data_IF_442589473670
#
_entry.id   IF_442589473670
#
_cell.length_a   1.000
_cell.length_b   1.000
_cell.length_c   1.000
_cell.angle_alpha   90.00
_cell.angle_beta   90.00
_cell.angle_gamma   90.00
#
_symmetry.space_group_name_H-M   'P 1'
#
loop_
_entity.id
_entity.type
_entity.pdbx_description
1 polymer ?
#
# COMPACT_ATOMS: atom_id res chain seq x y z
N UNK A 1 24.92 29.65 -1.50
CA UNK A 1 25.36 28.29 -1.75
C UNK A 1 26.66 28.28 -0.76
N UNK A 2 27.04 27.93 0.33
CA UNK A 2 28.36 27.68 0.67
C UNK A 2 29.11 27.16 0.12
N UNK A 3 30.24 26.85 0.58
CA UNK A 3 31.60 26.11 -0.37
C UNK A 3 31.25 24.99 0.10
N UNK A 4 31.08 24.32 0.52
CA UNK A 4 30.05 22.89 1.23
C UNK A 4 29.59 22.38 0.49
N UNK A 5 28.40 23.09 0.18
CA UNK A 5 27.09 22.58 -0.81
C UNK A 5 27.97 22.63 -2.26
N UNK A 6 28.07 23.53 -2.73
CA UNK A 6 28.91 24.11 -4.25
C UNK A 6 29.74 22.80 -4.50
N UNK A 7 30.63 21.95 -3.25
CA UNK A 7 31.88 20.90 -3.46
C UNK A 7 31.04 19.61 -3.23
N UNK A 8 29.72 19.57 -2.57
CA UNK A 8 28.93 18.26 -2.46
C UNK A 8 28.44 18.03 -3.92
N UNK A 9 28.01 19.11 -5.00
CA UNK A 9 27.28 18.88 -5.74
C UNK A 9 27.92 18.91 -6.98
N UNK A 10 29.60 19.36 -6.92
CA UNK A 10 30.77 18.70 -7.91
C UNK A 10 31.01 17.73 -7.63
N UNK A 11 30.77 17.23 -6.49
CA UNK A 11 31.82 15.68 -6.25
C UNK A 11 31.22 14.90 -5.44
N UNK A 12 30.62 14.24 -6.74
CA UNK A 12 29.46 13.27 -6.13
C UNK A 12 30.06 11.70 -5.26
N UNK A 13 30.94 11.40 -5.52
CA UNK A 13 32.05 10.35 -4.98
C UNK A 13 32.56 10.62 -3.64
N UNK A 14 32.19 11.75 -3.66
CA UNK A 14 33.40 11.76 -2.13
C UNK A 14 32.63 12.17 -0.96
N UNK A 15 33.28 11.47 0.40
CA UNK A 15 32.27 11.67 1.52
C UNK A 15 32.12 13.24 2.18
N UNK A 16 31.13 13.23 2.94
CA UNK A 16 30.88 15.15 3.37
C UNK A 16 32.28 14.97 4.23
N UNK A 17 32.90 14.11 4.93
CA UNK A 17 33.67 14.49 5.78
C UNK A 17 35.29 14.72 4.97
N UNK A 18 35.35 13.94 3.97
CA UNK A 18 36.88 14.44 2.75
C UNK A 18 36.05 15.63 2.38
N UNK A 19 35.16 16.11 1.99
CA UNK A 19 34.90 17.63 1.44
C UNK A 19 35.31 18.62 2.51
N UNK A 20 34.71 18.32 3.86
CA UNK A 20 35.06 18.92 5.25
C UNK A 20 36.63 19.32 5.11
N UNK A 21 36.93 18.33 5.72
CA UNK A 21 38.40 17.94 5.63
C UNK A 21 39.48 18.77 4.77
N UNK A 22 38.80 18.39 3.39
CA UNK A 22 39.66 19.31 2.65
C UNK A 22 39.30 21.37 2.35
N UNK A 23 38.08 21.68 3.09
CA UNK A 23 37.64 22.59 3.33
C UNK A 23 38.59 23.41 4.87
N UNK A 24 38.41 22.70 5.44
CA UNK A 24 39.45 23.07 6.67
C UNK A 24 40.79 23.05 6.30
N UNK A 25 41.31 22.22 5.88
CA UNK A 25 42.84 21.97 5.40
C UNK A 25 43.21 23.32 4.55
N UNK A 26 42.50 23.57 3.74
CA UNK A 26 42.68 24.98 3.34
C UNK A 26 41.87 26.40 3.42
N UNK A 27 41.04 26.77 4.73
CA UNK A 27 40.82 27.55 5.32
C UNK A 27 41.34 27.73 6.47
N UNK A 28 42.18 26.93 7.10
CA UNK A 28 43.31 27.19 8.33
C UNK A 28 44.52 27.24 7.99
N UNK A 29 45.29 27.93 6.69
CA UNK A 29 46.29 27.74 6.28
C UNK A 29 46.61 26.69 6.36
N UNK A 30 46.82 25.13 6.74
CA UNK A 30 47.36 24.24 7.42
C UNK A 30 48.35 23.75 6.59
N UNK A 31 48.28 23.87 5.31
CA UNK A 31 49.25 23.73 4.41
C UNK A 31 50.79 24.62 4.49
N UNK A 32 50.48 25.92 5.00
CA UNK A 32 51.63 27.13 5.13
C UNK A 32 51.63 26.83 6.64
N UNK A 33 51.46 26.85 7.57
CA UNK A 33 51.61 26.10 8.51
C UNK A 33 52.74 25.21 8.90
N UNK A 34 52.33 23.79 8.03
CA UNK A 34 53.03 22.68 7.76
C UNK A 34 54.51 23.08 7.30
N UNK A 35 54.28 23.61 6.28
CA UNK A 35 55.74 23.96 5.58
C UNK A 35 56.49 25.08 6.16
N UNK A 36 56.10 25.62 7.55
CA UNK A 36 57.05 26.52 8.23
C UNK A 36 57.48 25.65 9.11
N UNK A 37 57.24 24.44 9.63
CA UNK A 37 58.24 23.18 10.05
C UNK A 37 59.51 22.58 9.52
N UNK A 38 59.94 21.91 10.23
CA UNK A 38 61.33 21.15 9.93
C UNK A 38 61.09 20.36 9.17
N UNK A 39 61.64 19.41 8.19
CA UNK A 39 61.20 18.19 7.47
C UNK A 39 60.92 17.08 8.59
N UNK A 40 61.62 17.25 9.79
CA UNK A 40 61.58 15.76 11.14
C UNK A 40 60.28 16.30 11.83
N UNK A 41 59.93 17.34 12.22
CA UNK A 41 58.74 17.97 12.82
C UNK A 41 57.75 17.47 11.46
N UNK A 42 57.64 18.06 9.94
CA UNK A 42 56.67 17.40 9.33
C UNK A 42 56.03 16.05 9.19
N UNK A 43 57.18 15.09 8.97
CA UNK A 43 56.95 13.85 8.88
C UNK A 43 56.51 13.21 10.64
N UNK A 44 56.74 13.74 11.38
CA UNK A 44 56.16 12.87 12.76
C UNK A 44 54.48 13.35 12.68
N UNK A 45 54.23 14.40 12.63
CA UNK A 45 52.94 15.19 12.40
C UNK A 45 52.17 14.43 11.58
N UNK A 46 52.76 14.73 10.26
CA UNK A 46 51.90 13.36 9.17
C UNK A 46 51.75 12.02 9.56
N UNK A 47 52.55 11.68 10.11
CA UNK A 47 53.19 10.35 10.88
C UNK A 47 51.92 9.84 11.86
N UNK A 48 51.74 11.15 12.90
CA UNK A 48 50.95 10.84 13.90
C UNK A 48 49.48 10.96 13.57
N UNK A 49 49.42 11.98 12.23
CA UNK A 49 48.01 11.98 11.99
C UNK A 49 47.56 11.18 11.34
N UNK A 50 48.10 9.99 10.44
CA UNK A 50 48.38 8.80 9.85
C UNK A 50 47.70 7.11 10.75
N UNK A 51 48.26 7.88 12.20
CA UNK A 51 48.66 6.58 13.15
C UNK A 51 46.89 6.80 14.06
N UNK A 52 46.45 8.35 13.86
CA UNK A 52 45.31 8.49 14.86
C UNK A 52 44.10 8.52 13.91
N UNK A 53 44.01 8.50 12.78
CA UNK A 53 43.03 8.07 11.61
C UNK A 53 42.98 6.51 11.60
N UNK A 54 43.29 5.20 11.84
CA UNK A 54 42.85 4.11 12.28
C UNK A 54 41.69 3.86 13.22
N UNK A 55 41.98 4.33 14.61
CA UNK A 55 40.85 3.62 15.49
C UNK A 55 39.50 4.69 14.89
N UNK A 56 39.84 5.89 14.26
CA UNK A 56 38.73 6.39 13.99
C UNK A 56 37.19 5.72 13.26
N UNK A 57 38.21 5.32 11.56
CA UNK A 57 37.91 4.99 10.82
C UNK A 57 36.80 3.31 11.04
N UNK A 58 38.16 2.56 12.21
CA UNK A 58 37.08 1.96 12.89
C UNK A 58 35.83 2.16 13.20
N UNK A 59 35.77 3.23 13.90
CA UNK A 59 34.57 3.60 14.88
C UNK A 59 33.36 4.06 14.24
N UNK A 60 33.50 4.35 12.56
CA UNK A 60 32.65 4.98 11.63
C UNK A 60 32.15 3.84 11.12
N UNK A 61 32.94 2.75 10.41
CA UNK A 61 32.57 2.07 10.12
C UNK A 61 31.95 0.74 10.75
N UNK A 62 31.98 0.69 12.14
CA UNK A 62 31.37 0.51 13.54
C UNK A 62 29.90 0.95 13.37
N UNK A 63 29.63 1.86 13.48
CA UNK A 63 28.68 2.75 13.40
C UNK A 63 27.65 2.49 12.30
N UNK A 64 28.67 2.73 10.72
CA UNK A 64 27.80 2.67 9.65
C UNK A 64 27.04 1.19 9.78
N UNK A 65 27.82 0.19 9.75
CA UNK A 65 27.25 -1.42 10.54
C UNK A 65 26.01 -1.37 11.28
N UNK A 66 25.74 -0.92 12.72
CA UNK A 66 24.73 -0.67 13.49
C UNK A 66 23.84 0.50 12.36
N UNK A 67 23.99 0.44 12.36
CA UNK A 67 22.77 1.75 11.43
C UNK A 67 22.42 0.55 10.19
N UNK A 68 22.48 0.41 9.31
CA UNK A 68 22.50 -0.45 8.33
C UNK A 68 21.85 -1.66 9.28
N UNK A 69 22.08 -2.30 10.23
CA UNK A 69 21.48 -3.66 11.25
C UNK A 69 20.12 -2.87 11.60
N UNK A 70 20.17 -1.94 12.34
CA UNK A 70 18.95 -0.88 12.60
C UNK A 70 18.04 -1.00 11.48
N UNK A 71 18.42 -0.41 10.69
CA UNK A 71 17.80 -0.31 8.96
C UNK A 71 16.89 -1.52 8.78
N UNK A 72 17.62 -2.39 8.14
CA UNK A 72 16.98 -4.27 8.20
C UNK A 72 16.11 -4.79 9.39
N UNK A 73 16.04 -4.28 10.59
CA UNK A 73 15.45 -4.62 12.02
C UNK A 73 14.37 -4.08 11.62
N UNK A 74 14.00 -2.77 11.08
CA UNK A 74 13.00 -1.80 10.66
C UNK A 74 12.31 -2.27 9.62
N UNK A 75 12.85 -2.94 9.01
CA UNK A 75 12.01 -3.13 7.46
C UNK A 75 11.76 -4.71 7.81
N UNK A 76 12.14 -5.30 8.27
CA UNK A 76 11.69 -6.74 8.93
C UNK A 76 10.23 -6.74 9.93
N UNK A 77 10.33 -5.98 10.63
CA UNK A 77 9.35 -5.37 11.55
C UNK A 77 8.38 -5.15 10.65
N UNK A 78 8.45 -3.96 10.09
CA UNK A 78 7.31 -3.27 9.43
C UNK A 78 6.93 -4.55 8.40
N UNK A 79 7.31 -5.34 7.30
CA UNK A 79 7.35 -6.65 6.33
C UNK A 79 6.41 -7.46 7.31
N UNK A 80 6.50 -7.74 8.34
CA UNK A 80 6.19 -8.87 9.50
C UNK A 80 4.73 -8.14 10.00
N UNK A 81 4.56 -6.89 10.70
CA UNK A 81 3.38 -6.20 10.82
C UNK A 81 2.26 -6.18 9.55
N UNK A 82 2.76 -6.26 8.29
CA UNK A 82 2.11 -6.06 7.01
C UNK A 82 1.55 -7.61 7.08
N UNK A 83 2.58 -8.68 7.26
CA UNK A 83 2.15 -9.72 6.79
C UNK A 83 0.66 -10.67 7.92
N UNK A 84 1.10 -10.20 9.41
CA UNK A 84 0.12 -10.12 10.46
C UNK A 84 -1.34 -9.60 9.89
N UNK A 85 -1.43 -8.12 9.44
CA UNK A 85 -2.24 -7.15 9.41
C UNK A 85 -3.31 -8.02 7.71
N UNK A 86 -2.57 -8.54 6.72
CA UNK A 86 -3.32 -9.40 5.84
C UNK A 86 -3.53 -10.50 6.13
N UNK A 87 -2.74 -11.47 6.81
CA UNK A 87 -3.52 -12.36 7.99
C UNK A 87 -4.69 -12.57 8.31
N UNK A 88 -5.02 -11.12 9.30
CA UNK A 88 -6.09 -11.02 9.56
C UNK A 88 -7.48 -10.32 9.10
N UNK A 89 -6.94 -9.46 7.94
CA UNK A 89 -8.24 -9.58 7.02
C UNK A 89 -8.64 -10.57 6.22
N UNK A 90 -7.71 -11.83 6.15
CA UNK A 90 -8.11 -12.69 5.16
C UNK A 90 -9.15 -13.72 6.09
N UNK A 91 -8.77 -13.84 7.14
CA UNK A 91 -9.37 -14.88 8.01
C UNK A 91 -10.95 -14.05 8.41
N UNK A 92 -10.71 -12.33 8.54
CA UNK A 92 -11.80 -11.54 8.21
C UNK A 92 -12.84 -11.97 7.16
N UNK A 93 -12.40 -12.08 5.72
CA UNK A 93 -12.77 -12.36 4.60
C UNK A 93 -13.80 -13.66 5.16
N UNK A 94 -12.79 -15.05 5.35
CA UNK A 94 -13.47 -15.86 5.46
C UNK A 94 -14.56 -16.43 6.17
N UNK A 95 -14.83 -15.83 6.91
CA UNK A 95 -15.67 -15.71 8.40
C UNK A 95 -16.46 -15.26 7.73
N UNK A 96 -16.89 -13.55 6.71
CA UNK A 96 -17.49 -13.39 6.41
C UNK A 96 -18.32 -14.01 4.97
N UNK A 97 -17.37 -14.85 4.60
CA UNK A 97 -18.45 -16.11 2.98
C UNK A 97 -18.79 -17.34 3.87
N UNK A 98 -18.26 -17.76 5.02
CA UNK A 98 -18.85 -18.59 5.86
C UNK A 98 -20.16 -18.35 6.21
N UNK A 99 -20.11 -17.40 6.94
CA UNK A 99 -21.80 -16.23 7.39
C UNK A 99 -22.74 -16.04 5.94
N UNK A 100 -22.22 -15.53 5.03
CA UNK A 100 -23.32 -15.61 3.95
C UNK A 100 -23.49 -16.95 3.09
N UNK A 101 -22.62 -17.47 2.92
CA UNK A 101 -23.17 -18.79 2.18
C UNK A 101 -24.01 -19.97 3.67
N UNK A 102 -23.99 -19.69 5.01
CA UNK A 102 -25.03 -20.43 6.50
C UNK A 102 -26.06 -19.76 6.17
N UNK A 103 -26.27 -18.15 5.94
CA UNK A 103 -27.02 -17.12 6.53
C UNK A 103 -28.03 -16.27 5.08
N UNK A 104 -27.15 -16.60 4.05
CA UNK A 104 -27.38 -15.56 3.30
C UNK A 104 -26.86 -13.87 3.99
N UNK A 105 -27.30 -13.42 2.74
CA UNK A 105 -27.20 -11.68 2.80
C UNK A 105 -28.64 -11.12 2.65
N UNK A 106 -28.79 -10.33 3.66
CA UNK A 106 -30.11 -9.65 3.81
C UNK A 106 -30.19 -8.64 2.70
N UNK A 107 -30.91 -8.75 2.01
CA UNK A 107 -31.03 -7.24 0.95
C UNK A 107 -32.28 -6.46 1.10
N UNK A 108 -33.29 -6.91 1.89
CA UNK A 108 -34.28 -6.14 2.53
C UNK A 108 -35.15 -6.66 3.15
N UNK A 109 -36.16 -5.72 3.55
CA UNK A 109 -37.08 -5.35 4.97
C UNK A 109 -37.71 -6.45 5.35
N UNK A 110 -38.47 -7.78 4.30
CA UNK A 110 -38.95 -8.64 3.98
C UNK A 110 -38.26 -9.95 4.66
N UNK A 111 -36.84 -9.69 4.17
CA UNK A 111 -35.67 -11.13 4.28
C UNK A 111 -35.14 -10.62 5.86
N UNK A 112 -35.27 -9.70 6.66
CA UNK A 112 -34.76 -9.68 7.76
C UNK A 112 -35.85 -9.93 8.66
N UNK A 113 -36.86 -9.78 8.37
CA UNK A 113 -37.97 -10.20 9.11
C UNK A 113 -38.09 -11.48 9.11
N UNK A 114 -38.10 -12.07 8.19
CA UNK A 114 -38.43 -13.54 8.04
C UNK A 114 -37.20 -14.11 8.61
N UNK A 115 -35.94 -14.05 8.40
CA UNK A 115 -34.94 -14.32 8.83
C UNK A 115 -34.64 -14.13 10.43
N UNK A 116 -34.99 -12.78 10.96
CA UNK A 116 -34.75 -12.66 12.26
C UNK A 116 -36.13 -13.64 13.42
N UNK A 117 -36.97 -13.89 12.40
CA UNK A 117 -38.29 -14.98 13.24
C UNK A 117 -37.43 -16.38 13.01
N UNK A 118 -36.78 -17.22 12.06
CA UNK A 118 -35.94 -18.08 12.13
C UNK A 118 -35.24 -18.32 13.21
N UNK A 119 -34.52 -17.35 13.81
CA UNK A 119 -33.51 -17.13 14.95
C UNK A 119 -34.72 -17.39 15.60
N UNK A 120 -33.93 -18.89 16.85
CA UNK A 120 -34.68 -18.69 18.60
C UNK A 120 -34.24 -17.76 19.50
N UNK A 121 -32.81 -18.00 19.56
CA UNK A 121 -32.32 -17.16 20.68
C UNK A 121 -31.79 -15.64 20.61
N UNK A 122 -32.10 -15.03 21.33
CA UNK A 122 -31.28 -13.43 21.68
C UNK A 122 -30.49 -12.94 21.31
N UNK A 123 -29.33 -13.89 21.52
CA UNK A 123 -28.42 -13.60 21.40
C UNK A 123 -28.08 -14.06 20.11
N UNK A 124 -28.44 -14.62 19.10
CA UNK A 124 -28.21 -15.37 17.92
C UNK A 124 -28.86 -14.60 17.06
N UNK A 125 -30.22 -13.52 17.48
CA UNK A 125 -30.51 -12.75 16.31
C UNK A 125 -29.45 -11.44 16.49
N UNK A 126 -29.23 -11.30 17.95
CA UNK A 126 -28.20 -9.89 18.13
C UNK A 126 -26.74 -10.28 16.95
N UNK A 127 -26.25 -11.74 16.94
CA UNK A 127 -24.91 -12.06 16.51
C UNK A 127 -25.19 -11.72 14.95
N UNK A 128 -26.27 -12.65 14.54
CA UNK A 128 -26.53 -12.34 12.93
C UNK A 128 -26.69 -10.75 12.50
N UNK A 129 -27.37 -10.16 13.16
CA UNK A 129 -27.58 -8.67 13.07
C UNK A 129 -26.45 -8.14 13.01
N UNK A 130 -25.42 -8.14 14.17
CA UNK A 130 -23.76 -7.51 14.02
C UNK A 130 -23.26 -7.79 12.48
N UNK A 131 -23.07 -9.40 12.32
CA UNK A 131 -22.77 -10.08 10.88
C UNK A 131 -23.19 -9.39 9.84
N UNK A 132 -24.73 -8.81 9.56
CA UNK A 132 -25.14 -8.34 8.51
C UNK A 132 -24.89 -6.77 8.38
N UNK A 133 -24.25 -6.32 9.81
CA UNK A 133 -24.25 -5.34 9.53
C UNK A 133 -22.71 -4.43 8.73
N UNK A 134 -21.77 -5.56 9.64
CA UNK A 134 -20.03 -5.98 9.53
C UNK A 134 -20.34 -6.45 7.92
N UNK A 135 -21.08 -7.17 7.20
CA UNK A 135 -20.92 -7.43 5.47
C UNK A 135 -21.05 -5.91 5.17
N UNK A 136 -22.04 -5.77 5.28
CA UNK A 136 -22.65 -4.00 4.72
C UNK A 136 -21.09 -3.17 4.95
N UNK A 137 -20.25 -3.07 6.01
CA UNK A 137 -19.32 -2.53 6.20
C UNK A 137 -17.71 -2.72 4.58
N UNK A 138 -17.75 -4.14 5.10
CA UNK A 138 -17.02 -5.22 4.20
C UNK A 138 -17.23 -4.54 2.82
N UNK A 139 -18.28 -4.66 2.63
CA UNK A 139 -18.70 -4.73 1.02
C UNK A 139 -19.06 -3.50 0.65
N UNK A 140 -19.52 -2.32 1.23
CA UNK A 140 -19.96 -1.27 0.54
C UNK A 140 -18.49 0.21 1.03
N UNK A 141 -17.55 -0.15 1.26
CA UNK A 141 -16.77 0.54 1.82
C UNK A 141 -17.18 1.66 2.30
N UNK A 142 -17.94 1.44 3.33
CA UNK A 142 -19.09 2.46 4.30
C UNK A 142 -18.29 3.68 4.42
N UNK A 143 -18.71 5.00 3.70
CA UNK A 143 -18.10 6.46 3.63
C UNK A 143 -18.03 6.50 5.85
N UNK A 144 -17.09 7.67 5.97
CA UNK A 144 -16.97 8.21 7.11
C UNK A 144 -18.12 8.97 7.75
N UNK A 145 -19.24 9.48 7.11
CA UNK A 145 -20.57 9.53 7.44
C UNK A 145 -21.55 8.61 8.46
N UNK A 146 -21.37 7.60 7.62
CA UNK A 146 -22.15 6.23 8.11
C UNK A 146 -21.43 5.52 9.42
N UNK A 147 -20.28 5.87 9.41
CA UNK A 147 -20.08 4.49 10.62
C UNK A 147 -20.57 4.98 11.96
N UNK A 148 -21.45 5.37 12.36
CA UNK A 148 -22.73 5.73 12.97
C UNK A 148 -23.52 4.26 13.21
N UNK A 149 -23.65 4.07 11.82
CA UNK A 149 -25.32 2.96 11.69
C UNK A 149 -24.11 1.48 12.20
N UNK A 150 -22.71 1.81 11.71
CA UNK A 150 -21.62 0.33 11.94
C UNK A 150 -21.68 0.06 12.99
N UNK A 151 -21.75 0.75 14.47
CA UNK A 151 -21.69 0.58 15.60
C UNK A 151 -22.54 -0.19 16.59
N UNK A 152 -22.04 -0.86 16.91
CA UNK A 152 -23.15 -2.07 17.95
C UNK A 152 -23.09 -1.14 19.39
N UNK A 153 -23.14 -0.63 19.88
CA UNK A 153 -22.71 0.05 21.13
C UNK A 153 -22.62 1.53 21.34
N UNK A 154 -23.88 2.11 21.99
CA UNK A 154 -23.22 3.56 22.80
C UNK A 154 -22.99 3.84 23.54
N UNK A 155 -21.84 4.91 24.27
CA UNK A 155 -21.22 4.52 25.64
C UNK A 155 -21.60 3.27 26.36
N UNK A 156 -21.16 2.64 26.14
CA UNK A 156 -20.63 1.21 26.68
C UNK A 156 -21.93 0.37 26.80
N UNK A 157 -23.02 0.43 26.60
CA UNK A 157 -23.72 -0.11 26.35
C UNK A 157 -24.53 -0.41 24.73
N UNK A 158 -24.76 -1.81 25.09
CA UNK A 158 -24.56 -2.92 23.25
C UNK A 158 -25.98 -2.17 22.78
N UNK A 159 -26.46 -2.12 21.62
CA UNK A 159 -27.73 -1.81 20.98
C UNK A 159 -28.50 -3.33 20.99
N UNK A 160 -29.72 -3.09 21.29
CA UNK A 160 -30.98 -4.22 21.21
C UNK A 160 -31.43 -4.71 19.74
N UNK A 161 -32.21 -5.36 19.70
CA UNK A 161 -32.39 -5.70 18.31
C UNK A 161 -32.99 -4.90 17.22
N UNK A 162 -33.81 -4.11 18.08
CA UNK A 162 -35.23 -2.98 17.37
C UNK A 162 -33.61 -2.13 16.56
N UNK A 163 -33.00 -1.74 17.52
CA UNK A 163 -31.69 -0.52 17.01
C UNK A 163 -31.16 -0.99 15.90
N UNK A 164 -30.84 -2.76 15.96
CA UNK A 164 -29.71 -3.12 15.03
C UNK A 164 -30.43 -3.75 13.78
N UNK A 165 -31.88 -3.57 13.86
CA UNK A 165 -32.40 -3.71 12.94
C UNK A 165 -32.78 -2.35 11.73
N UNK A 166 -32.94 -1.33 12.53
CA UNK A 166 -33.18 0.19 12.21
C UNK A 166 -31.95 0.41 11.40
N UNK A 167 -30.52 0.18 12.18
CA UNK A 167 -28.87 0.66 11.36
C UNK A 167 -28.89 -0.23 10.23
N UNK A 168 -29.32 -1.56 10.67
CA UNK A 168 -29.19 -2.37 9.06
C UNK A 168 -29.96 -1.97 7.86
N UNK A 169 -31.37 -1.58 8.59
CA UNK A 169 -32.67 -0.86 6.89
C UNK A 169 -31.83 0.43 6.76
N UNK A 170 -31.50 1.22 7.51
CA UNK A 170 -30.93 2.91 7.05
C UNK A 170 -29.57 2.11 5.88
N UNK A 171 -29.02 1.25 6.22
CA UNK A 171 -28.04 0.66 5.56
C UNK A 171 -28.24 0.04 3.84
N UNK A 172 -28.90 -0.60 4.42
CA UNK A 172 -29.88 -1.61 2.99
C UNK A 172 -30.35 -0.33 2.07
N UNK A 173 -31.08 0.91 2.49
CA UNK A 173 -31.82 1.56 1.79
C UNK A 173 -30.95 2.83 1.20
N UNK A 174 -29.67 2.83 1.97
CA UNK A 174 -29.07 3.79 1.35
C UNK A 174 -28.13 3.09 0.08
N UNK A 175 -27.71 1.95 0.72
CA UNK A 175 -26.97 1.19 -1.01
C UNK A 175 -27.66 0.18 -1.51
N UNK A 176 -28.82 0.33 -1.74
CA UNK A 176 -29.93 -0.20 -3.15
C UNK A 176 -30.56 1.04 -3.57
N UNK A 177 -30.53 2.13 -3.16
CA UNK A 177 -31.01 3.20 -3.82
C UNK A 177 -29.79 3.95 -4.45
N UNK A 178 -28.71 4.18 -4.04
CA UNK A 178 -27.24 4.37 -4.77
C UNK A 178 -27.53 4.24 -5.81
N UNK A 179 -27.59 4.69 -7.29
CA UNK A 179 -27.54 4.24 -8.29
C UNK A 179 -26.04 2.89 -8.48
N UNK A 180 -26.06 1.87 -8.68
CA UNK A 180 -25.18 0.77 -8.36
C UNK A 180 -24.26 1.60 -9.53
N UNK A 181 -22.91 1.70 -8.03
CA UNK A 181 -21.66 2.18 -8.81
C UNK A 181 -21.59 1.82 -10.28
N UNK A 182 -21.10 2.65 -11.24
CA UNK A 182 -21.36 1.76 -12.41
C UNK A 182 -20.05 1.04 -12.55
N UNK A 183 -20.23 -0.34 -13.34
CA UNK A 183 -19.38 -1.40 -13.47
C UNK A 183 -18.03 -0.60 -13.64
N UNK A 184 -16.99 -1.58 -13.16
CA UNK A 184 -15.64 -0.91 -13.80
C UNK A 184 -15.60 -0.53 -15.08
N UNK A 185 -16.33 -1.49 -16.21
CA UNK A 185 -16.59 -1.24 -17.38
C UNK A 185 -17.00 -0.25 -18.35
N UNK A 186 -18.01 0.50 -17.05
CA UNK A 186 -18.99 0.89 -17.40
C UNK A 186 -18.80 2.60 -17.21
N UNK A 187 -17.60 2.62 -16.59
CA UNK A 187 -16.69 3.93 -15.73
C UNK A 187 -15.56 4.19 -16.99
N UNK A 188 -14.96 2.77 -17.23
CA UNK A 188 -13.52 2.95 -18.47
C UNK A 188 -14.52 3.37 -19.75
N UNK A 189 -15.46 3.27 -20.06
CA UNK A 189 -16.48 3.87 -21.39
C UNK A 189 -16.67 4.93 -20.76
N UNK A 190 -17.51 5.80 -19.56
CA UNK A 190 -17.52 6.60 -19.43
C UNK A 190 -17.17 7.97 -19.31
N UNK A 191 -15.90 7.47 -18.49
CA UNK A 191 -14.85 8.57 -17.72
C UNK A 191 -13.03 7.65 -17.61
N UNK A 192 -12.47 7.14 -18.81
CA UNK A 192 -11.31 6.32 -18.83
C UNK A 192 -10.54 6.85 -18.00
N UNK A 193 -10.07 8.62 -18.05
CA UNK A 193 -9.68 9.64 -17.27
C UNK A 193 -9.12 9.10 -15.43
N UNK A 194 -10.47 8.56 -15.45
CA UNK A 194 -10.03 8.25 -13.69
C UNK A 194 -9.47 7.46 -13.26
N UNK A 195 -9.00 6.43 -14.27
CA UNK A 195 -8.23 4.85 -14.31
C UNK A 195 -6.77 5.70 -14.84
N UNK A 196 -6.52 6.87 -14.73
CA UNK A 196 -4.65 6.76 -15.24
C UNK A 196 -3.88 6.95 -13.32
N UNK A 197 -3.00 6.22 -13.33
CA UNK A 197 -1.98 5.95 -12.12
C UNK A 197 -2.55 4.85 -11.37
N UNK A 198 -4.17 3.98 -11.79
CA UNK A 198 -4.81 3.00 -11.13
C UNK A 198 -3.78 1.33 -11.39
N UNK A 199 -3.62 0.92 -10.39
CA UNK A 199 -2.77 -0.03 -10.38
C UNK A 199 -3.96 -1.34 -10.55
N UNK A 200 -3.40 -2.49 -11.64
CA UNK A 200 -4.58 -3.26 -12.14
C UNK A 200 -3.57 -4.80 -11.92
N UNK A 201 -3.93 -5.84 -12.13
CA UNK A 201 -3.37 -7.60 -11.89
C UNK A 201 -4.13 -7.64 -13.48
N UNK A 202 -2.85 -8.05 -14.34
CA UNK A 202 -3.33 -8.94 -15.77
C UNK A 202 -3.05 -10.05 -15.79
N UNK A 203 -3.70 -11.11 -16.11
CA UNK A 203 -3.39 -12.61 -16.04
C UNK A 203 -3.29 -13.26 -17.59
N UNK A 204 -1.87 -13.41 -17.98
CA UNK A 204 -1.41 -14.03 -19.34
C UNK A 204 -1.47 -15.38 -19.34
N UNK A 205 -2.27 -16.14 -20.01
CA UNK A 205 -1.43 -17.59 -20.62
C UNK A 205 -0.62 -18.03 -21.12
N UNK A 206 0.63 -17.51 -21.20
CA UNK A 206 1.96 -18.25 -21.51
C UNK A 206 1.86 -19.55 -22.74
N UNK A 207 3.10 -19.87 -23.49
CA UNK A 207 2.80 -20.97 -24.33
C UNK A 207 2.48 -22.12 -23.63
N UNK A 208 3.37 -22.53 -22.77
CA UNK A 208 3.23 -23.72 -21.77
C UNK A 208 1.61 -23.86 -21.13
N UNK A 209 0.47 -22.84 -21.19
CA UNK A 209 -0.41 -23.33 -20.78
C UNK A 209 -0.94 -22.84 -19.73
N UNK A 210 0.28 -22.27 -18.79
CA UNK A 210 0.04 -21.89 -17.47
C UNK A 210 -0.18 -20.27 -17.21
N UNK A 211 -0.93 -19.96 -16.34
CA UNK A 211 -1.38 -18.58 -16.12
C UNK A 211 -0.61 -17.79 -15.53
N UNK A 212 -0.18 -16.74 -15.49
CA UNK A 212 1.02 -15.97 -15.15
C UNK A 212 0.36 -14.48 -14.94
N UNK A 213 0.13 -13.60 -13.38
CA UNK A 213 0.42 -12.86 -13.18
C UNK A 213 0.97 -11.82 -13.41
N UNK A 214 0.51 -10.87 -13.83
CA UNK A 214 1.50 -9.08 -13.96
C UNK A 214 0.64 -8.61 -13.76
N UNK A 215 1.72 -7.13 -12.77
CA UNK A 215 1.05 -5.94 -11.90
C UNK A 215 1.08 -5.24 -13.39
N UNK A 216 -0.02 -4.58 -13.69
CA UNK A 216 -0.01 -3.27 -14.21
C UNK A 216 -0.05 -2.14 -13.41
N UNK A 217 0.30 -0.55 -14.22
CA UNK A 217 -0.07 0.48 -13.73
C UNK A 217 -0.55 1.40 -15.15
N UNK A 218 -2.35 1.66 -15.54
CA UNK A 218 -2.08 2.92 -16.10
C UNK A 218 -1.31 4.46 -15.89
N UNK A 219 -0.22 4.73 -16.60
CA UNK A 219 0.67 6.05 -16.76
C UNK A 219 -0.51 7.02 -17.88
N UNK A 220 -0.92 7.04 -19.06
CA UNK A 220 -1.64 8.46 -19.51
C UNK A 220 -2.37 7.41 -20.32
N UNK A 221 -3.25 8.27 -21.03
CA UNK A 221 -4.54 8.16 -21.97
C UNK A 221 -3.64 8.66 -23.01
N UNK A 222 -3.77 8.44 -24.00
CA UNK A 222 -4.41 9.30 -25.75
C UNK A 222 -5.20 8.86 -26.52
N UNK A 223 -6.09 9.10 -26.90
CA UNK A 223 -7.16 8.91 -28.06
C UNK A 223 -7.87 8.05 -27.94
N UNK A 224 -8.31 7.37 -26.64
CA UNK A 224 -8.75 5.63 -26.49
C UNK A 224 -8.14 4.62 -26.09
N UNK A 225 -6.62 5.16 -26.25
CA UNK A 225 -5.11 4.15 -26.21
C UNK A 225 -5.18 4.36 -24.62
N UNK A 226 -4.80 3.37 -23.84
CA UNK A 226 -3.84 3.27 -22.47
C UNK A 226 -3.02 3.28 -22.72
N UNK A 227 -1.15 4.30 -21.76
CA UNK A 227 -0.08 3.74 -21.81
C UNK A 227 -0.04 3.21 -20.71
N UNK A 228 0.60 1.68 -20.67
CA UNK A 228 0.45 0.91 -19.38
C UNK A 228 1.80 0.31 -19.32
N UNK A 229 2.04 0.57 -17.88
CA UNK A 229 3.43 -0.54 -17.33
C UNK A 229 3.47 -1.90 -17.06
N UNK A 230 4.04 -2.66 -17.17
CA UNK A 230 3.99 -3.80 -16.50
C UNK A 230 5.22 -4.03 -15.19
N UNK A 231 4.69 -4.99 -14.05
CA UNK A 231 6.00 -5.73 -13.48
C UNK A 231 5.44 -7.28 -12.81
N UNK A 232 6.30 -7.87 -12.80
CA UNK A 232 6.09 -8.81 -11.62
C UNK A 232 6.41 -8.61 -10.18
N UNK A 233 5.51 -9.57 -9.44
CA UNK A 233 5.61 -9.33 -8.16
C UNK A 233 6.92 -9.33 -7.56
N UNK A 234 7.62 -10.65 -8.31
CA UNK A 234 9.17 -10.94 -7.61
C UNK A 234 10.28 -9.84 -7.31
N UNK A 235 10.53 -9.17 -8.80
CA UNK A 235 11.39 -8.37 -9.24
C UNK A 235 11.09 -6.98 -8.82
N UNK A 236 9.86 -6.48 -8.44
CA UNK A 236 10.43 -4.93 -7.88
C UNK A 236 10.67 -3.89 -8.81
N UNK A 237 11.20 -4.23 -10.45
CA UNK A 237 11.65 -3.93 -11.13
C UNK A 237 10.24 -3.39 -11.89
N UNK A 238 10.13 -2.19 -12.22
CA UNK A 238 9.57 -1.78 -13.24
C UNK A 238 10.06 -2.34 -14.41
N UNK A 239 9.37 -2.30 -15.44
CA UNK A 239 10.35 -2.79 -16.90
C UNK A 239 10.00 -1.23 -17.58
N UNK A 240 11.03 -0.83 -18.13
CA UNK A 240 10.71 0.47 -18.44
C UNK A 240 10.34 0.51 -19.57
N UNK A 241 9.93 -0.55 -20.15
CA UNK A 241 8.67 -0.67 -21.53
C UNK A 241 7.38 -0.41 -21.43
N UNK A 242 6.90 0.24 -21.96
CA UNK A 242 5.34 0.55 -22.20
C UNK A 242 4.75 0.14 -23.32
N UNK A 243 3.60 0.12 -22.58
CA UNK A 243 2.39 -0.99 -23.59
C UNK A 243 1.47 -0.44 -23.78
N UNK A 244 0.88 -0.47 -25.37
CA UNK A 244 -0.28 0.33 -25.25
C UNK A 244 -1.76 -0.81 -25.49
N UNK A 245 -2.64 0.10 -24.93
CA UNK A 245 -4.20 -0.96 -24.82
C UNK A 245 -5.10 0.41 -24.99
N UNK A 246 -5.78 -0.70 -25.58
CA UNK A 246 -7.07 0.50 -26.00
C UNK A 246 -8.35 0.22 -24.94
N UNK A 247 -9.11 0.59 -24.67
CA UNK A 247 -10.58 1.09 -23.84
C UNK A 247 -11.06 -0.55 -24.02
N UNK A 248 -11.54 -0.69 -25.17
CA UNK A 248 -11.76 -1.61 -25.61
C UNK A 248 -11.30 -3.22 -25.15
N UNK A 249 -10.01 -2.99 -25.23
CA UNK A 249 -9.18 -4.21 -24.94
C UNK A 249 -9.55 -4.65 -23.49
N UNK A 250 -9.09 -3.60 -23.31
CA UNK A 250 -9.46 -3.24 -21.42
C UNK A 250 -10.61 -3.76 -20.87
N UNK A 251 -12.03 -3.71 -21.36
CA UNK A 251 -12.93 -3.31 -21.12
C UNK A 251 -13.29 -5.43 -21.28
N UNK A 252 -12.59 -5.98 -22.22
CA UNK A 252 -12.93 -7.33 -22.88
C UNK A 252 -11.68 -8.25 -22.07
N UNK A 253 -10.64 -7.67 -21.36
CA UNK A 253 -10.02 -8.52 -20.17
C UNK A 253 -10.74 -8.68 -18.88
N UNK A 254 -11.14 -7.50 -18.80
CA UNK A 254 -11.79 -7.87 -17.09
C UNK A 254 -13.19 -8.42 -17.61
N UNK A 255 -14.08 -8.33 -18.71
CA UNK A 255 -15.14 -9.40 -18.48
C UNK A 255 -14.66 -10.61 -18.88
N UNK A 256 -13.66 -10.80 -19.60
CA UNK A 256 -13.35 -12.35 -19.51
C UNK A 256 -12.18 -13.06 -17.88
N UNK A 257 -12.52 -12.25 -17.21
CA UNK A 257 -11.69 -11.88 -15.68
C UNK A 257 -10.52 -12.30 -15.60
N UNK A 258 -9.69 -11.89 -16.90
CA UNK A 258 -8.11 -11.35 -17.19
C UNK A 258 -7.56 -10.49 -16.63
N UNK A 259 -8.21 -9.56 -16.07
CA UNK A 259 -7.61 -8.20 -15.49
C UNK A 259 -8.99 -7.22 -14.63
N UNK A 260 -8.43 -7.51 -13.49
CA UNK A 260 -8.71 -6.87 -12.07
C UNK A 260 -7.82 -5.66 -11.56
N UNK A 261 -8.73 -4.52 -11.38
CA UNK A 261 -8.22 -3.42 -10.95
C UNK A 261 -8.14 -3.56 -9.52
N UNK A 262 -6.61 -3.14 -8.24
CA UNK A 262 -6.32 -3.20 -7.89
C UNK A 262 -7.20 -2.53 -6.54
N UNK A 263 -7.78 -1.51 -6.78
CA UNK A 263 -8.54 -1.51 -6.03
C UNK A 263 -10.33 -1.65 -5.98
N UNK A 264 -10.57 -2.27 -6.70
CA UNK A 264 -11.82 -3.20 -7.14
C UNK A 264 -12.30 -4.38 -6.90
N UNK A 265 -11.21 -5.13 -6.30
CA UNK A 265 -11.25 -6.78 -5.83
C UNK A 265 -12.30 -7.14 -4.48
N UNK A 266 -13.00 -6.25 -4.27
CA UNK A 266 -14.16 -5.96 -3.30
C UNK A 266 -15.21 -6.12 -3.80
N UNK A 267 -15.42 -5.34 -4.66
CA UNK A 267 -16.72 -5.48 -5.61
C UNK A 267 -17.28 -6.27 -6.60
N UNK A 268 -16.88 -6.96 -7.18
CA UNK A 268 -16.98 -7.79 -8.17
C UNK A 268 -17.68 -8.97 -7.48
N UNK A 269 -17.53 -9.55 -6.77
CA UNK A 269 -18.27 -10.91 -5.73
C UNK A 269 -19.81 -10.61 -5.95
N UNK A 270 -20.33 -9.83 -6.46
CA UNK A 270 -21.47 -9.15 -6.31
C UNK A 270 -22.15 -10.35 -7.68
N UNK A 271 -22.08 -10.93 -8.58
CA UNK A 271 -22.46 -11.69 -9.29
C UNK A 271 -22.13 -13.45 -9.12
N UNK A 272 -21.79 -13.98 -8.22
CA UNK A 272 -21.92 -15.11 -7.88
C UNK A 272 -23.14 -15.45 -7.10
#
# INVERSE_FOLDING_TARGET
MGKLDRKLNSSATWSTNSIESVILFKSNDTSKWLNDKSETEQEEIIKDARSNTKPFLKNINQRKKTLLQKCIGNIREKQKALKEKKAKQKMQSEKAEEHVKNKGFWSNEEEIERNITLLKTKKEKISVMKHQISLYKTLHSVQSEDKKYLNFSHKGKQFDIAKLKENLLILIKKYNNEPSTPSVTTRLQQNPEIFINKCFNHVWTIENGQDETWKGRIMSQNSGTFNVKYWLEEENNIDDEEFELTVEELITDIDEGNLTFCEYFIKEYREI
#
